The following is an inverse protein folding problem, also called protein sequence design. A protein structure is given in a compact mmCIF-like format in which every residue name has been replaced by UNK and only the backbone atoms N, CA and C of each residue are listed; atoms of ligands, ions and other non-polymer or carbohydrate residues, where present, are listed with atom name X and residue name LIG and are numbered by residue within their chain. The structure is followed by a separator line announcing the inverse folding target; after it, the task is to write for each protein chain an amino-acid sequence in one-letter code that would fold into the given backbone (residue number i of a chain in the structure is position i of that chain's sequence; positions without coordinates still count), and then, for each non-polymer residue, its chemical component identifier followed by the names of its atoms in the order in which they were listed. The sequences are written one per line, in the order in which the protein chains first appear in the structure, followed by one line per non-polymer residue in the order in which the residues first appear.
data_IF_105601167200
#
_entry.id   IF_105601167200
#
_cell.length_a   1.000
_cell.length_b   1.000
_cell.length_c   1.000
_cell.angle_alpha   90.00
_cell.angle_beta   90.00
_cell.angle_gamma   90.00
#
_symmetry.space_group_name_H-M   'P 1'
#
loop_
_entity.id
_entity.type
_entity.pdbx_description
1 polymer ?
#
# COMPACT_ATOMS: atom_id res chain seq x y z
N UNK A 1 -25.12 -21.93 86.78
CA UNK A 1 -24.59 -21.92 88.29
C UNK A 1 -22.46 -22.06 87.99
N UNK A 2 -22.37 -20.88 88.84
CA UNK A 2 -20.71 -21.05 88.96
C UNK A 2 -20.91 -22.26 90.56
N UNK A 3 -20.00 -22.56 90.99
CA UNK A 3 -18.98 -22.42 92.23
C UNK A 3 -17.68 -23.25 92.20
N UNK A 4 -16.90 -22.32 92.36
CA UNK A 4 -15.43 -22.90 92.99
C UNK A 4 -15.41 -23.40 94.46
N UNK A 5 -14.66 -24.11 95.01
CA UNK A 5 -13.43 -24.36 95.24
C UNK A 5 -12.22 -25.36 95.42
N UNK A 6 -11.25 -25.93 96.08
CA UNK A 6 -10.16 -25.37 96.35
C UNK A 6 -8.61 -26.04 96.08
N UNK A 7 -8.19 -25.37 96.48
CA UNK A 7 -6.49 -26.17 96.10
C UNK A 7 -5.56 -26.00 97.97
N UNK A 8 -5.07 -26.89 98.26
CA UNK A 8 -3.97 -27.08 99.45
C UNK A 8 -2.91 -26.24 98.90
N UNK A 9 -2.31 -24.84 99.63
CA UNK A 9 -1.45 -24.43 99.42
C UNK A 9 0.00 -24.91 100.22
N UNK A 10 1.24 -25.11 100.07
CA UNK A 10 2.16 -24.74 100.84
C UNK A 10 2.87 -24.19 101.67
N UNK A 11 3.23 -23.86 103.05
CA UNK A 11 2.79 -22.70 103.83
C UNK A 11 4.51 -21.89 103.90
N UNK A 12 4.14 -20.29 104.17
CA UNK A 12 5.51 -19.54 104.05
C UNK A 12 6.58 -20.02 104.84
N UNK A 13 6.16 -20.38 105.82
CA UNK A 13 7.26 -20.96 106.79
C UNK A 13 8.25 -21.89 105.90
N UNK A 14 8.01 -23.15 105.21
CA UNK A 14 8.49 -23.93 103.99
C UNK A 14 9.46 -23.06 103.34
N UNK A 15 9.11 -22.05 102.72
CA UNK A 15 9.76 -20.94 101.61
C UNK A 15 10.72 -20.32 102.72
N UNK A 16 10.17 -20.32 103.75
CA UNK A 16 11.14 -18.80 104.48
C UNK A 16 12.76 -19.63 104.74
N UNK A 17 12.25 -20.91 104.86
CA UNK A 17 13.70 -22.12 105.19
C UNK A 17 14.95 -22.30 104.15
N UNK A 18 13.86 -22.21 103.60
CA UNK A 18 14.50 -23.11 101.87
C UNK A 18 15.17 -21.18 101.27
N UNK A 19 14.64 -20.63 101.44
CA UNK A 19 15.86 -18.97 101.04
C UNK A 19 16.45 -18.73 102.00
N UNK A 20 16.66 -18.75 103.16
CA UNK A 20 17.43 -18.87 103.75
C UNK A 20 18.58 -19.64 103.61
N UNK A 21 18.78 -20.82 103.59
CA UNK A 21 19.14 -22.06 102.74
C UNK A 21 20.02 -21.61 101.42
N UNK A 22 19.48 -21.03 101.37
CA UNK A 22 19.98 -20.49 99.60
C UNK A 22 20.86 -19.66 99.69
N UNK A 23 20.73 -18.60 100.47
CA UNK A 23 21.61 -17.15 101.09
C UNK A 23 23.12 -17.31 101.67
N UNK A 24 23.20 -18.61 102.16
CA UNK A 24 24.33 -18.91 103.54
C UNK A 24 25.01 -19.90 102.15
N UNK A 25 25.22 -19.29 100.92
CA UNK A 25 26.11 -20.23 99.71
C UNK A 25 27.40 -20.79 100.21
N UNK A 26 27.81 -21.73 99.97
CA UNK A 26 28.83 -22.72 99.79
C UNK A 26 30.26 -21.74 99.61
N UNK A 27 31.19 -21.54 100.89
CA UNK A 27 32.61 -21.07 100.55
C UNK A 27 33.01 -21.53 98.99
N UNK A 28 34.34 -20.60 99.10
CA UNK A 28 35.38 -20.96 97.91
C UNK A 28 35.50 -22.44 97.38
N UNK A 29 35.33 -22.86 96.25
CA UNK A 29 36.16 -24.38 96.16
C UNK A 29 37.16 -24.07 95.28
N UNK A 30 38.68 -24.53 94.75
CA UNK A 30 39.21 -24.07 93.95
C UNK A 30 38.55 -24.89 92.50
N UNK A 31 37.89 -24.07 91.70
CA UNK A 31 37.92 -24.18 89.73
C UNK A 31 38.93 -24.84 89.12
N UNK A 32 39.31 -25.98 88.98
CA UNK A 32 40.00 -26.90 88.08
C UNK A 32 39.68 -26.45 87.03
N UNK A 33 40.59 -26.30 85.97
CA UNK A 33 40.09 -26.43 84.62
C UNK A 33 39.31 -27.75 84.10
N UNK A 34 38.31 -27.43 83.09
CA UNK A 34 37.56 -28.71 82.90
C UNK A 34 38.60 -29.81 82.14
N UNK A 35 38.26 -30.98 81.60
CA UNK A 35 38.99 -32.03 80.48
C UNK A 35 39.10 -31.18 79.77
N UNK A 36 38.14 -30.69 78.75
CA UNK A 36 37.77 -29.85 77.53
C UNK A 36 38.61 -28.59 77.61
N UNK A 37 39.24 -28.02 78.49
CA UNK A 37 40.04 -27.27 78.67
C UNK A 37 41.70 -27.34 78.57
N UNK A 38 41.73 -28.31 79.43
CA UNK A 38 43.02 -29.07 79.47
C UNK A 38 43.41 -29.38 77.90
N UNK A 39 42.57 -30.56 76.97
CA UNK A 39 42.71 -30.49 75.80
C UNK A 39 42.71 -29.32 74.63
N UNK A 40 41.84 -28.49 74.81
CA UNK A 40 42.63 -27.30 73.99
C UNK A 40 43.65 -26.72 73.56
N UNK A 41 43.87 -26.49 75.15
CA UNK A 41 45.73 -25.96 75.63
C UNK A 41 46.69 -27.05 75.39
N UNK A 42 46.57 -28.19 75.06
CA UNK A 42 47.20 -29.15 74.22
C UNK A 42 47.36 -28.74 72.77
N UNK A 43 46.06 -28.80 72.13
CA UNK A 43 46.08 -29.21 71.04
C UNK A 43 47.05 -27.35 70.40
N UNK A 44 46.56 -26.83 70.66
CA UNK A 44 46.99 -25.23 70.85
C UNK A 44 48.62 -25.16 70.53
N UNK A 45 49.05 -25.99 71.77
CA UNK A 45 50.26 -25.86 72.02
C UNK A 45 51.05 -27.51 70.84
N UNK A 46 50.10 -28.34 70.60
CA UNK A 46 51.20 -29.23 68.96
C UNK A 46 50.89 -28.19 67.93
N UNK A 47 49.45 -27.60 67.82
CA UNK A 47 49.67 -26.89 66.44
C UNK A 47 50.64 -25.73 66.20
N UNK A 48 51.25 -24.71 67.67
CA UNK A 48 52.54 -23.95 67.53
C UNK A 48 53.49 -24.69 67.63
N UNK A 49 53.82 -26.19 67.96
CA UNK A 49 54.94 -27.12 67.43
C UNK A 49 55.00 -27.49 66.09
N UNK A 50 53.86 -27.73 65.58
CA UNK A 50 53.73 -27.95 63.99
C UNK A 50 53.89 -26.82 63.39
N UNK A 51 54.07 -25.55 63.67
CA UNK A 51 54.44 -24.12 62.59
C UNK A 51 53.62 -23.88 62.26
N UNK A 52 52.61 -24.27 62.75
CA UNK A 52 51.14 -24.05 62.12
C UNK A 52 50.33 -22.67 62.57
N UNK A 53 51.00 -21.68 61.87
CA UNK A 53 50.11 -19.92 62.19
C UNK A 53 48.99 -20.06 61.28
N UNK A 54 47.81 -19.53 62.35
CA UNK A 54 46.40 -19.64 61.55
C UNK A 54 46.56 -18.41 60.34
N UNK A 55 45.79 -18.68 59.69
CA UNK A 55 46.26 -17.15 58.25
C UNK A 55 45.60 -15.57 58.68
N UNK A 56 46.64 -15.00 59.18
CA UNK A 56 46.44 -13.66 58.95
C UNK A 56 44.52 -13.20 58.52
N UNK A 57 43.67 -12.49 58.51
CA UNK A 57 42.68 -12.15 58.31
C UNK A 57 42.25 -10.72 57.42
N UNK A 58 43.47 -10.65 57.07
CA UNK A 58 43.82 -9.45 56.11
C UNK A 58 45.61 -10.11 54.73
N UNK A 59 45.42 -11.28 54.74
CA UNK A 59 45.67 -11.47 53.01
C UNK A 59 45.30 -12.36 52.02
N UNK A 60 44.83 -11.91 51.09
CA UNK A 60 43.97 -13.11 50.63
C UNK A 60 45.27 -13.05 48.94
N UNK A 61 44.90 -13.91 47.97
CA UNK A 61 46.03 -14.29 46.97
C UNK A 61 45.77 -13.33 45.94
N UNK A 62 46.83 -12.87 45.04
CA UNK A 62 46.96 -11.72 44.00
C UNK A 62 45.78 -12.36 42.75
N UNK A 63 44.86 -11.17 42.11
CA UNK A 63 43.98 -11.70 41.30
C UNK A 63 44.54 -10.92 39.55
N UNK A 64 45.60 -10.78 39.34
CA UNK A 64 45.99 -9.85 38.20
C UNK A 64 46.55 -10.33 37.11
N UNK A 65 46.95 -11.81 36.69
CA UNK A 65 47.03 -12.33 35.82
C UNK A 65 45.64 -12.98 35.09
N UNK A 66 44.70 -12.86 35.04
CA UNK A 66 43.21 -13.70 34.42
C UNK A 66 42.55 -12.79 33.50
N UNK A 67 43.12 -11.68 33.29
CA UNK A 67 41.64 -10.19 32.97
C UNK A 67 41.89 -10.16 30.82
N UNK A 68 43.52 -10.51 30.91
CA UNK A 68 43.79 -10.37 29.29
C UNK A 68 43.06 -10.83 28.62
N UNK A 69 42.78 -12.44 28.12
CA UNK A 69 41.60 -13.01 27.50
C UNK A 69 40.17 -12.55 27.33
N UNK A 70 39.83 -12.64 28.89
CA UNK A 70 38.34 -12.37 28.77
C UNK A 70 37.97 -11.26 28.49
N UNK A 71 38.57 -9.98 28.45
CA UNK A 71 37.87 -8.53 27.96
C UNK A 71 37.26 -8.33 26.49
N UNK A 72 38.61 -9.02 25.35
CA UNK A 72 38.40 -8.88 24.15
C UNK A 72 36.72 -10.25 24.43
N UNK A 73 36.51 -10.91 24.65
CA UNK A 73 35.15 -11.68 24.74
C UNK A 73 33.75 -11.17 25.22
N UNK A 74 34.26 -10.97 26.18
CA UNK A 74 32.87 -9.79 26.46
C UNK A 74 32.40 -8.48 26.01
N UNK A 75 33.59 -8.30 25.31
CA UNK A 75 33.56 -6.72 24.32
C UNK A 75 32.58 -7.43 22.94
N UNK A 76 33.29 -8.49 22.50
CA UNK A 76 32.47 -9.18 21.35
C UNK A 76 31.29 -9.40 21.80
N UNK A 77 30.72 -10.23 23.03
CA UNK A 77 29.42 -10.63 23.50
C UNK A 77 29.04 -9.28 23.69
N UNK A 78 29.22 -8.01 24.02
CA UNK A 78 28.27 -6.85 24.16
C UNK A 78 28.02 -6.66 23.03
N UNK A 79 29.33 -5.85 21.89
CA UNK A 79 28.72 -5.72 20.46
C UNK A 79 28.07 -6.39 19.90
N UNK A 80 27.76 -8.06 19.97
CA UNK A 80 27.11 -8.65 19.19
C UNK A 80 25.80 -8.63 20.30
N UNK A 81 25.38 -8.50 21.57
CA UNK A 81 24.08 -8.41 22.21
C UNK A 81 23.93 -7.02 22.01
N UNK A 82 24.42 -5.66 21.73
CA UNK A 82 24.27 -4.38 20.91
C UNK A 82 23.55 -4.64 19.70
N UNK A 83 24.10 -5.24 18.58
CA UNK A 83 23.39 -5.61 17.36
C UNK A 83 22.28 -6.34 17.02
N UNK A 84 22.13 -7.43 18.28
CA UNK A 84 21.36 -8.17 17.99
C UNK A 84 20.08 -7.48 18.63
N UNK A 85 19.95 -6.20 19.67
CA UNK A 85 19.18 -5.03 20.44
C UNK A 85 18.81 -4.17 19.53
N UNK A 86 19.82 -3.80 18.49
CA UNK A 86 19.60 -3.21 17.46
C UNK A 86 19.03 -3.23 16.52
N UNK A 87 18.93 -4.93 16.08
CA UNK A 87 18.15 -5.83 15.27
C UNK A 87 16.87 -5.99 15.61
N UNK A 88 16.69 -6.49 17.15
CA UNK A 88 15.69 -6.52 17.45
C UNK A 88 14.22 -5.01 17.38
N UNK A 89 15.14 -4.26 17.99
CA UNK A 89 14.72 -2.75 17.67
C UNK A 89 14.21 -2.38 16.29
N UNK A 90 15.07 -2.78 15.37
CA UNK A 90 14.38 -2.30 14.01
C UNK A 90 13.31 -3.45 13.56
N UNK A 91 13.58 -4.50 13.89
CA UNK A 91 12.11 -5.62 13.83
C UNK A 91 10.80 -4.80 14.26
N UNK A 92 11.22 -4.13 15.53
CA UNK A 92 9.70 -3.74 16.73
C UNK A 92 9.52 -2.24 15.56
N UNK A 93 10.35 -1.09 15.24
CA UNK A 93 10.15 0.11 14.97
C UNK A 93 9.80 -0.02 13.43
N UNK A 94 10.30 -1.10 12.45
CA UNK A 94 9.90 -0.90 11.16
C UNK A 94 9.59 -2.72 10.31
N UNK A 95 8.84 -3.34 11.20
CA UNK A 95 9.15 -4.81 10.84
C UNK A 95 8.96 -5.34 9.52
N UNK A 96 8.50 -4.12 8.81
CA UNK A 96 8.29 -4.01 6.98
C UNK A 96 9.50 -4.18 6.39
N UNK A 97 10.70 -3.25 6.50
CA UNK A 97 12.08 -3.47 5.81
C UNK A 97 12.92 -4.61 6.55
N UNK A 98 12.57 -5.39 7.07
CA UNK A 98 13.40 -6.32 7.68
C UNK A 98 12.39 -7.80 6.82
N UNK A 99 11.01 -7.69 6.62
CA UNK A 99 10.58 -8.72 5.70
C UNK A 99 10.82 -8.54 4.66
N UNK A 100 10.86 -7.32 3.82
CA UNK A 100 10.24 -6.80 2.71
C UNK A 100 12.32 -7.31 1.92
N UNK A 101 13.22 -7.16 2.79
CA UNK A 101 14.63 -7.76 2.54
C UNK A 101 14.95 -8.84 2.55
N UNK A 102 14.07 -10.12 3.43
CA UNK A 102 14.47 -11.19 3.54
C UNK A 102 13.52 -12.24 2.53
N UNK A 103 12.51 -11.53 2.59
CA UNK A 103 11.73 -12.19 0.84
C UNK A 103 12.02 -11.55 -0.19
N UNK A 104 12.56 -10.90 -0.60
CA UNK A 104 12.95 -10.09 -1.82
C UNK A 104 11.84 -8.89 -2.56
N UNK A 105 10.87 -9.30 -1.73
CA UNK A 105 10.09 -7.66 -2.11
C UNK A 105 10.72 -6.34 -2.11
N UNK A 106 11.42 -5.73 -1.62
CA UNK A 106 12.54 -4.69 -1.75
C UNK A 106 13.11 -5.22 -3.14
N UNK A 107 13.78 -6.08 -3.56
CA UNK A 107 14.41 -5.74 -4.94
C UNK A 107 13.03 -5.46 -5.88
N UNK A 108 12.30 -6.97 -5.60
CA UNK A 108 11.29 -6.73 -6.78
C UNK A 108 9.95 -5.85 -6.91
N UNK A 109 10.46 -4.91 -6.37
CA UNK A 109 10.21 -3.45 -6.08
C UNK A 109 10.49 -2.62 -6.80
N UNK A 110 11.98 -2.49 -6.31
CA UNK A 110 12.51 -1.81 -6.92
C UNK A 110 12.99 -2.10 -8.80
N UNK A 111 13.00 -3.49 -8.98
CA UNK A 111 12.75 -3.92 -10.67
C UNK A 111 11.70 -3.46 -11.19
N UNK A 112 11.00 -3.70 -10.20
CA UNK A 112 9.41 -3.02 -11.19
C UNK A 112 9.28 -1.73 -10.96
N UNK A 113 9.62 -0.62 -10.57
CA UNK A 113 9.95 0.58 -10.67
C UNK A 113 10.69 0.52 -11.80
N UNK A 114 11.88 -0.18 -11.84
CA UNK A 114 13.25 0.61 -13.05
C UNK A 114 12.76 -0.28 -14.03
N UNK A 115 11.57 -1.19 -14.41
CA UNK A 115 11.52 -1.74 -15.73
C UNK A 115 11.04 -0.65 -16.68
N UNK A 116 11.34 -1.10 -17.99
CA UNK A 116 10.75 -0.87 -18.64
C UNK A 116 9.65 -0.64 -18.98
N UNK A 117 8.42 0.12 -19.45
CA UNK A 117 7.09 -0.16 -19.99
C UNK A 117 6.56 -1.46 -20.86
N UNK A 118 5.98 -2.08 -20.35
CA UNK A 118 5.16 -3.04 -21.55
C UNK A 118 5.11 -3.08 -22.75
N UNK A 119 5.74 -3.71 -23.72
CA UNK A 119 5.34 -3.52 -25.15
C UNK A 119 3.43 -3.28 -25.22
N UNK A 120 3.38 -2.41 -26.39
CA UNK A 120 2.53 -2.34 -27.28
C UNK A 120 1.52 -3.26 -27.17
N UNK A 121 0.15 -3.54 -26.84
CA UNK A 121 -0.85 -4.53 -27.40
C UNK A 121 -1.24 -4.50 -29.04
N UNK A 122 -0.85 -5.78 -29.31
CA UNK A 122 -1.39 -6.09 -31.21
C UNK A 122 -2.79 -6.99 -30.94
N UNK A 123 -2.70 -7.58 -29.63
CA UNK A 123 -4.17 -8.50 -29.44
C UNK A 123 -5.02 -8.35 -28.12
N UNK A 124 -6.08 -8.50 -27.66
CA UNK A 124 -6.92 -8.16 -26.88
C UNK A 124 -6.33 -9.66 -25.32
N UNK A 125 -6.02 -9.40 -24.35
CA UNK A 125 -5.92 -9.84 -23.20
C UNK A 125 -6.35 -11.32 -23.08
N UNK A 126 -5.92 -11.98 -22.79
CA UNK A 126 -6.92 -13.16 -22.28
C UNK A 126 -7.09 -13.25 -20.68
N UNK A 127 -7.11 -12.63 -20.17
CA UNK A 127 -7.64 -12.48 -18.56
C UNK A 127 -6.90 -11.22 -17.96
N UNK A 128 -7.07 -10.82 -16.67
CA UNK A 128 -6.94 -10.09 -16.10
C UNK A 128 -5.73 -10.24 -15.29
N UNK A 129 -4.57 -8.48 -15.37
CA UNK A 129 -2.97 -8.77 -15.01
C UNK A 129 -3.44 -9.13 -13.33
N UNK A 130 -1.86 -9.54 -12.98
CA UNK A 130 -1.72 -10.36 -12.24
C UNK A 130 -1.83 -9.30 -10.56
N UNK A 131 -2.59 -9.97 -9.56
CA UNK A 131 -2.94 -9.48 -8.43
C UNK A 131 -1.34 -9.12 -7.62
N UNK A 132 -0.89 -7.92 -7.88
CA UNK A 132 0.30 -7.20 -7.03
C UNK A 132 -0.30 -7.73 -5.54
N UNK A 133 0.81 -7.35 -4.55
CA UNK A 133 0.12 -7.67 -3.11
C UNK A 133 0.27 -6.16 -3.16
N UNK A 134 -0.58 -6.23 -2.08
CA UNK A 134 -0.97 -4.29 -1.46
C UNK A 134 0.08 -3.70 -0.95
N UNK A 135 0.39 -2.57 -2.03
CA UNK A 135 1.43 -1.47 -1.32
C UNK A 135 0.48 -0.08 -2.00
N UNK A 136 0.11 0.61 -1.01
CA UNK A 136 -0.72 1.98 -1.51
C UNK A 136 0.33 2.96 -2.06
N UNK A 137 -0.75 3.74 -3.30
CA UNK A 137 0.08 4.86 -3.58
C UNK A 137 0.29 6.00 -2.94
N UNK A 138 1.25 6.74 -3.69
CA UNK A 138 1.95 8.00 -2.94
C UNK A 138 2.06 9.26 -3.41
N UNK A 139 2.57 10.39 -3.01
CA UNK A 139 2.56 11.11 -4.28
C UNK A 139 3.71 11.56 -4.47
N UNK A 140 4.84 10.69 -4.23
CA UNK A 140 5.97 9.89 -4.99
C UNK A 140 6.07 9.11 -6.22
N UNK A 141 5.24 8.04 -5.89
CA UNK A 141 4.76 6.84 -6.69
C UNK A 141 3.16 6.59 -7.12
N UNK A 142 2.47 7.32 -7.82
CA UNK A 142 1.18 7.52 -7.85
C UNK A 142 0.28 6.04 -8.52
N UNK A 143 1.27 5.45 -9.06
CA UNK A 143 0.95 4.17 -9.56
C UNK A 143 1.71 2.83 -8.65
N UNK A 144 2.31 2.71 -7.43
CA UNK A 144 2.33 1.57 -6.55
C UNK A 144 1.44 1.19 -6.23
N UNK A 145 1.87 -0.31 -6.62
CA UNK A 145 0.44 -1.32 -6.32
C UNK A 145 -0.41 -1.90 -7.64
N UNK A 146 0.04 -1.27 -8.21
CA UNK A 146 -1.20 -1.30 -9.54
C UNK A 146 -0.63 -1.80 -10.62
N UNK A 147 -1.30 -2.66 -11.76
CA UNK A 147 -0.39 -2.76 -12.90
C UNK A 147 -0.28 -1.91 -13.69
N UNK A 148 -0.61 -0.37 -13.69
CA UNK A 148 -0.14 0.42 -14.14
C UNK A 148 1.35 1.46 -14.06
N UNK A 149 2.18 1.13 -13.18
CA UNK A 149 3.06 0.87 -12.74
C UNK A 149 4.05 1.16 -13.93
N UNK A 150 3.90 -0.32 -14.60
CA UNK A 150 4.71 -1.13 -15.91
C UNK A 150 4.30 -0.96 -16.73
N UNK A 151 2.72 0.58 -17.22
CA UNK A 151 2.56 1.16 -18.35
C UNK A 151 3.04 2.03 -18.87
N UNK A 152 3.20 2.31 -20.04
CA UNK A 152 3.52 3.73 -20.78
C UNK A 152 2.54 5.49 -20.26
N UNK A 153 3.72 6.06 -20.18
CA UNK A 153 3.07 7.28 -19.91
C UNK A 153 2.57 8.04 -20.97
N UNK A 154 1.21 8.78 -20.68
CA UNK A 154 0.24 9.28 -21.40
C UNK A 154 0.58 8.55 -23.13
N UNK A 155 1.13 9.81 -23.83
CA UNK A 155 0.96 9.80 -25.52
C UNK A 155 1.55 8.49 -25.79
N UNK A 156 2.74 8.24 -25.03
CA UNK A 156 3.49 7.07 -25.70
C UNK A 156 2.80 5.93 -25.27
N UNK A 157 2.03 5.59 -24.42
CA UNK A 157 0.93 4.23 -24.67
C UNK A 157 0.00 4.85 -25.80
N UNK A 158 -0.22 5.61 -26.83
CA UNK A 158 -0.87 5.14 -27.77
C UNK A 158 -0.34 5.15 -29.12
N UNK A 159 0.19 3.93 -29.66
CA UNK A 159 1.15 3.66 -30.45
C UNK A 159 0.01 3.24 -32.34
N UNK A 160 0.58 3.54 -33.17
CA UNK A 160 0.09 2.90 -34.29
C UNK A 160 0.33 2.23 -34.93
N UNK A 161 -0.72 1.30 -35.00
CA UNK A 161 -0.61 0.51 -36.11
C UNK A 161 0.09 0.82 -37.46
N UNK A 162 0.34 -0.43 -38.28
CA UNK A 162 0.78 -0.26 -39.70
C UNK A 162 -0.16 0.12 -40.82
N UNK A 163 -0.25 1.40 -41.32
CA UNK A 163 -1.33 2.02 -42.23
C UNK A 163 -1.33 0.52 -43.25
N UNK A 164 -2.09 0.14 -44.11
CA UNK A 164 -2.59 -0.74 -45.22
C UNK A 164 -3.87 0.04 -45.73
N UNK A 165 -4.17 -0.58 -47.03
CA UNK A 165 -5.08 -0.06 -47.85
C UNK A 165 -5.92 -1.10 -46.72
N UNK A 166 -7.33 -0.66 -47.23
CA UNK A 166 -8.56 -1.41 -46.38
C UNK A 166 -9.84 -0.96 -46.96
N UNK A 167 -10.69 -1.77 -47.85
CA UNK A 167 -11.93 -1.55 -48.72
C UNK A 167 -11.78 -0.59 -49.56
N UNK A 168 -11.95 0.71 -49.85
CA UNK A 168 -11.76 1.44 -51.06
C UNK A 168 -10.48 2.81 -50.41
N UNK A 169 -10.25 2.74 -49.00
CA UNK A 169 -9.39 3.76 -48.47
C UNK A 169 -7.86 2.89 -49.17
N UNK A 170 -7.00 3.93 -49.17
CA UNK A 170 -5.65 4.13 -49.67
C UNK A 170 -4.60 3.88 -48.44
N UNK A 171 -3.42 3.73 -48.34
CA UNK A 171 -2.61 3.69 -47.19
C UNK A 171 -2.62 4.90 -46.75
N UNK A 172 -2.03 6.07 -47.54
CA UNK A 172 -2.25 7.43 -47.17
C UNK A 172 -3.35 8.21 -46.12
N UNK A 173 -4.61 7.65 -46.76
CA UNK A 173 -5.83 8.27 -46.18
C UNK A 173 -6.32 7.36 -44.77
N UNK A 174 -5.58 6.07 -44.91
CA UNK A 174 -5.92 5.36 -43.39
C UNK A 174 -4.57 5.96 -42.67
N UNK A 175 -3.04 6.08 -42.88
CA UNK A 175 -2.03 6.94 -41.68
C UNK A 175 -2.77 7.98 -41.33
N UNK A 176 -3.35 8.68 -41.96
CA UNK A 176 -3.87 9.96 -41.76
C UNK A 176 -5.30 10.14 -40.83
N UNK A 177 -5.91 8.97 -41.36
CA UNK A 177 -7.54 8.62 -40.15
C UNK A 177 -6.50 7.97 -38.57
N UNK A 178 -5.51 7.27 -38.77
CA UNK A 178 -5.20 6.76 -37.56
C UNK A 178 -3.98 7.66 -36.83
N UNK A 179 -3.70 9.24 -37.71
CA UNK A 179 -2.87 10.27 -36.92
C UNK A 179 -3.87 10.79 -36.22
N UNK A 180 -5.31 11.15 -37.23
CA UNK A 180 -6.37 11.74 -36.19
C UNK A 180 -6.82 11.31 -34.92
N UNK A 181 -6.64 9.99 -35.17
CA UNK A 181 -7.50 9.32 -34.04
C UNK A 181 -6.66 9.37 -32.90
N UNK A 182 -4.90 8.79 -32.98
CA UNK A 182 -4.35 9.04 -31.92
C UNK A 182 -4.28 10.39 -31.49
N UNK A 183 -4.36 11.84 -32.01
CA UNK A 183 -4.61 13.10 -31.60
C UNK A 183 -5.96 13.49 -30.84
N UNK A 184 -7.05 12.80 -31.36
CA UNK A 184 -8.28 12.71 -30.76
C UNK A 184 -8.02 12.10 -29.12
N UNK A 185 -7.36 10.85 -29.05
CA UNK A 185 -7.89 10.26 -27.76
C UNK A 185 -6.59 10.93 -27.37
N UNK A 186 -5.33 11.41 -27.36
CA UNK A 186 -4.49 12.42 -26.92
C UNK A 186 -5.89 13.86 -26.32
N UNK A 187 -6.43 14.52 -27.01
CA UNK A 187 -6.92 15.43 -26.72
C UNK A 187 -8.25 15.33 -25.74
N UNK A 188 -8.81 14.25 -26.15
CA UNK A 188 -9.83 13.91 -24.87
C UNK A 188 -9.60 13.56 -24.02
N UNK A 189 -8.19 13.00 -23.58
CA UNK A 189 -7.74 11.92 -22.28
C UNK A 189 -6.80 12.37 -21.34
N UNK A 190 -5.80 12.74 -22.24
CA UNK A 190 -4.44 13.37 -22.03
C UNK A 190 -4.43 14.89 -21.88
N UNK A 191 -5.00 15.80 -22.21
CA UNK A 191 -4.79 17.17 -22.27
C UNK A 191 -5.04 17.75 -21.07
N UNK A 192 -4.32 18.12 -20.37
CA UNK A 192 -4.36 19.41 -19.32
C UNK A 192 -5.27 20.16 -19.29
N UNK A 193 -5.85 20.68 -19.62
CA UNK A 193 -7.11 21.30 -20.02
C UNK A 193 -8.27 20.49 -19.93
N UNK A 194 -9.02 19.56 -20.87
CA UNK A 194 -9.84 18.74 -20.69
C UNK A 194 -9.97 17.92 -19.35
N UNK A 195 -8.65 17.39 -19.06
CA UNK A 195 -8.23 16.77 -17.45
C UNK A 195 -8.56 18.06 -16.71
N UNK A 196 -8.80 19.35 -16.82
CA UNK A 196 -9.14 20.57 -16.08
C UNK A 196 -10.78 20.77 -15.78
N UNK A 197 -11.56 19.69 -16.61
CA UNK A 197 -12.86 20.28 -16.97
C UNK A 197 -12.84 21.39 -17.59
N UNK A 198 -12.35 21.85 -18.38
CA UNK A 198 -12.25 22.85 -19.59
C UNK A 198 -12.86 22.10 -20.81
N UNK A 199 -13.53 22.82 -21.60
CA UNK A 199 -13.91 22.24 -22.85
C UNK A 199 -12.97 21.87 -24.03
N UNK A 200 -13.14 20.32 -24.30
CA UNK A 200 -12.25 19.50 -25.22
C UNK A 200 -11.88 20.00 -26.87
N UNK A 201 -11.71 21.24 -26.47
CA UNK A 201 -11.96 21.61 -27.99
C UNK A 201 -10.86 21.11 -29.48
N UNK A 202 -9.92 20.72 -28.97
CA UNK A 202 -8.88 19.44 -29.75
C UNK A 202 -9.85 18.76 -30.31
N UNK A 203 -10.22 18.12 -29.59
CA UNK A 203 -11.00 16.66 -29.38
C UNK A 203 -12.12 17.21 -30.27
N UNK A 204 -13.35 18.04 -30.28
CA UNK A 204 -14.12 18.27 -30.77
C UNK A 204 -13.53 18.92 -32.31
N UNK A 205 -12.59 19.40 -32.25
CA UNK A 205 -12.11 19.73 -33.98
C UNK A 205 -11.71 18.59 -34.81
N UNK A 206 -11.46 17.71 -34.35
CA UNK A 206 -11.57 16.42 -35.48
C UNK A 206 -12.47 15.82 -35.51
N UNK A 207 -13.42 15.91 -34.81
CA UNK A 207 -15.01 15.09 -35.05
C UNK A 207 -15.38 15.38 -36.42
N UNK A 208 -16.80 14.89 -36.75
CA UNK A 208 -17.38 15.35 -37.46
C UNK A 208 -18.61 15.82 -37.74
N UNK A 209 -18.91 16.86 -37.16
CA UNK A 209 -19.91 17.52 -36.14
C UNK A 209 -21.20 17.68 -37.14
N UNK A 210 -20.86 17.85 -38.22
CA UNK A 210 -21.98 18.00 -39.54
C UNK A 210 -23.26 16.62 -40.01
N UNK A 211 -23.05 16.10 -39.34
CA UNK A 211 -23.84 14.67 -39.37
C UNK A 211 -24.96 15.08 -38.36
N UNK A 212 -26.01 15.27 -38.50
CA UNK A 212 -27.47 15.74 -38.03
C UNK A 212 -27.46 15.25 -36.35
N UNK A 213 -27.66 16.10 -35.03
CA UNK A 213 -27.96 15.42 -34.45
C UNK A 213 -26.58 15.42 -33.34
N UNK A 214 -25.32 15.39 -34.37
CA UNK A 214 -24.35 15.31 -33.58
C UNK A 214 -23.36 16.61 -32.81
N UNK A 215 -23.54 17.78 -33.35
CA UNK A 215 -22.83 18.89 -32.96
C UNK A 215 -23.79 19.37 -31.48
N UNK A 216 -24.66 18.81 -31.90
CA UNK A 216 -26.61 19.23 -30.40
C UNK A 216 -26.21 18.48 -29.65
N UNK A 217 -25.58 17.09 -29.55
CA UNK A 217 -25.73 16.06 -28.27
C UNK A 217 -24.24 16.27 -27.77
N UNK A 218 -23.29 16.26 -28.63
CA UNK A 218 -21.68 16.83 -28.12
C UNK A 218 -21.63 18.94 -27.47
N UNK A 219 -22.63 19.72 -27.55
CA UNK A 219 -22.46 20.30 -26.97
C UNK A 219 -23.17 20.39 -25.77
N UNK A 220 -24.30 19.74 -26.02
CA UNK A 220 -25.69 19.37 -24.71
C UNK A 220 -24.64 18.92 -23.73
N UNK A 221 -24.03 17.61 -23.97
CA UNK A 221 -23.39 16.71 -22.93
C UNK A 221 -22.28 17.73 -22.28
N UNK A 222 -21.67 18.70 -23.00
CA UNK A 222 -20.66 19.82 -22.35
C UNK A 222 -21.05 21.00 -21.38
N UNK A 223 -22.37 21.38 -21.90
CA UNK A 223 -23.09 22.52 -21.32
C UNK A 223 -23.91 21.93 -20.11
N UNK A 224 -24.86 21.30 -20.38
CA UNK A 224 -26.07 20.42 -19.51
C UNK A 224 -26.10 18.78 -19.34
N UNK A 225 -25.02 18.37 -19.05
CA UNK A 225 -24.87 16.78 -18.63
C UNK A 225 -26.18 16.19 -18.17
N UNK A 226 -26.03 14.90 -18.42
CA UNK A 226 -27.31 14.33 -17.46
C UNK A 226 -26.50 12.42 -18.21
N UNK A 227 -27.27 11.85 -17.35
CA UNK A 227 -27.18 10.09 -17.52
C UNK A 227 -27.18 9.79 -18.80
N UNK A 228 -28.19 10.40 -20.07
CA UNK A 228 -27.83 10.15 -21.60
C UNK A 228 -27.01 10.89 -22.00
N UNK A 229 -26.15 11.82 -21.23
CA UNK A 229 -25.67 12.44 -22.22
C UNK A 229 -24.77 13.36 -20.99
N UNK A 230 -23.59 12.17 -20.58
CA UNK A 230 -22.44 12.71 -19.83
C UNK A 230 -21.06 12.78 -20.68
N UNK A 231 -20.55 14.01 -20.68
CA UNK A 231 -19.41 14.14 -21.73
C UNK A 231 -18.13 13.10 -21.13
N UNK A 232 -18.02 12.43 -20.11
CA UNK A 232 -17.27 11.38 -19.78
C UNK A 232 -17.40 10.17 -20.54
N UNK A 233 -18.20 9.67 -21.28
CA UNK A 233 -18.27 8.95 -22.14
C UNK A 233 -17.27 8.89 -23.60
N UNK A 234 -16.99 10.24 -23.32
CA UNK A 234 -15.74 10.53 -24.70
C UNK A 234 -14.51 11.68 -23.84
N UNK A 235 -14.57 12.07 -22.90
CA UNK A 235 -13.71 13.17 -22.42
C UNK A 235 -13.49 12.93 -21.19
N UNK A 236 -12.01 12.48 -20.79
CA UNK A 236 -11.96 12.75 -19.09
C UNK A 236 -11.30 14.25 -18.50
N UNK A 237 -12.87 14.46 -17.38
CA UNK A 237 -12.34 15.54 -17.30
C UNK A 237 -12.34 15.49 -15.77
N UNK A 238 -12.15 16.32 -14.59
CA UNK A 238 -12.04 16.17 -13.22
C UNK A 238 -12.26 17.66 -13.02
N UNK A 239 -13.02 18.23 -11.92
CA UNK A 239 -13.60 19.32 -11.38
C UNK A 239 -12.33 19.64 -10.50
N UNK A 240 -11.57 21.07 -10.54
CA UNK A 240 -10.36 21.29 -10.32
C UNK A 240 -10.58 22.06 -8.70
N UNK A 241 -12.17 22.32 -8.61
CA UNK A 241 -12.53 22.47 -7.13
C UNK A 241 -12.56 21.26 -6.40
N UNK A 242 -12.42 20.04 -6.77
CA UNK A 242 -12.59 18.66 -6.27
C UNK A 242 -11.69 17.74 -6.24
N UNK A 243 -10.97 17.69 -7.01
CA UNK A 243 -9.71 17.18 -7.46
C UNK A 243 -8.69 17.48 -8.22
N UNK A 244 -7.57 17.66 -8.10
CA UNK A 244 -6.15 17.92 -8.10
C UNK A 244 -4.93 16.62 -8.78
N UNK A 245 -4.66 16.34 -9.51
CA UNK A 245 -3.82 15.29 -10.42
C UNK A 245 -2.47 15.32 -9.77
N UNK A 246 -1.77 14.26 -9.68
CA UNK A 246 -0.90 13.54 -8.76
C UNK A 246 0.44 13.65 -9.86
N UNK A 247 1.49 14.66 -9.98
CA UNK A 247 1.55 15.19 -10.87
C UNK A 247 1.11 15.69 -12.83
N UNK A 248 2.13 15.01 -13.73
CA UNK A 248 1.75 15.29 -14.95
C UNK A 248 1.71 13.93 -16.00
N UNK A 249 1.54 12.60 -15.24
CA UNK A 249 1.81 11.65 -15.86
C UNK A 249 0.46 11.15 -15.57
N UNK A 250 -0.14 10.01 -17.39
CA UNK A 250 -1.56 9.24 -16.95
C UNK A 250 -0.85 8.22 -17.46
N UNK A 251 -1.34 7.14 -16.94
CA UNK A 251 -0.68 6.16 -17.46
C UNK A 251 -1.59 5.34 -18.21
N UNK A 252 -1.07 4.54 -19.28
CA UNK A 252 -2.18 4.39 -20.76
C UNK A 252 -1.63 3.06 -20.99
N UNK A 253 -2.65 2.08 -21.32
CA UNK A 253 -2.16 1.16 -21.88
C UNK A 253 -3.32 0.44 -23.15
N UNK A 254 -2.97 0.29 -23.94
CA UNK A 254 -3.90 -0.43 -25.07
C UNK A 254 -3.39 -0.73 -26.30
N UNK A 255 -4.33 -0.75 -27.35
CA UNK A 255 -4.32 -1.16 -29.04
C UNK A 255 -5.35 0.07 -29.87
N UNK A 256 -4.98 -0.08 -30.88
CA UNK A 256 -5.97 0.62 -32.21
C UNK A 256 -5.38 -0.41 -33.54
N UNK A 257 -6.53 -0.85 -34.03
CA UNK A 257 -6.88 -1.64 -35.33
C UNK A 257 -7.48 -1.34 -35.95
N UNK A 258 -7.19 -1.68 -37.60
CA UNK A 258 -8.10 -1.64 -38.73
C UNK A 258 -8.84 -2.64 -38.60
N UNK A 259 -9.79 -2.22 -39.77
CA UNK A 259 -10.89 -3.46 -39.77
C UNK A 259 -11.82 -2.89 -41.57
N UNK A 260 -12.50 -3.86 -41.97
CA UNK A 260 -13.27 -2.91 -43.17
C UNK A 260 -14.48 -2.32 -42.58
N UNK A 261 -15.08 -1.58 -43.08
CA UNK A 261 -16.20 -0.55 -42.64
C UNK A 261 -17.23 -1.57 -42.76
N UNK A 262 -18.28 -1.14 -41.81
CA UNK A 262 -19.95 -1.68 -42.17
C UNK A 262 -20.51 -1.39 -43.49
N UNK A 263 -19.88 -0.52 -44.54
CA UNK A 263 -20.59 -0.53 -45.61
C UNK A 263 -19.41 -0.96 -46.71
N UNK A 264 -19.51 -1.31 -47.93
CA UNK A 264 -18.69 -1.59 -49.17
C UNK A 264 -17.88 -0.22 -49.70
N UNK A 265 -16.48 -0.62 -49.17
CA UNK A 265 -15.22 0.22 -49.70
C UNK A 265 -15.30 1.54 -48.48
N UNK A 266 -15.73 1.50 -47.44
CA UNK A 266 -15.40 2.00 -46.23
C UNK A 266 -14.12 1.09 -45.10
N UNK A 267 -13.81 1.77 -44.36
CA UNK A 267 -12.79 1.31 -43.83
C UNK A 267 -12.88 1.90 -41.89
N UNK A 268 -12.40 1.08 -40.77
CA UNK A 268 -12.67 1.64 -39.30
C UNK A 268 -11.43 1.30 -38.17
N UNK A 269 -11.68 2.55 -37.97
CA UNK A 269 -10.51 2.45 -36.88
C UNK A 269 -10.89 2.11 -35.88
N UNK A 270 -10.34 1.02 -35.10
CA UNK A 270 -10.78 0.72 -33.78
C UNK A 270 -9.78 1.17 -32.60
N UNK A 271 -10.15 1.47 -31.50
CA UNK A 271 -9.76 1.42 -30.25
C UNK A 271 -10.27 1.02 -29.20
N UNK A 272 -9.31 0.68 -28.16
CA UNK A 272 -9.47 -0.12 -26.91
C UNK A 272 -8.64 -0.02 -25.98
N UNK A 273 -8.53 1.39 -25.42
CA UNK A 273 -7.58 1.80 -24.27
C UNK A 273 -7.91 2.60 -23.20
N UNK A 274 -6.79 1.87 -21.97
CA UNK A 274 -7.38 2.63 -20.13
C UNK A 274 -6.37 3.11 -20.47
N UNK A 275 -6.97 4.13 -19.64
CA UNK A 275 -5.95 5.63 -18.67
C UNK A 275 -6.30 5.33 -17.04
N UNK A 276 -5.08 5.61 -16.69
CA UNK A 276 -5.46 5.92 -15.36
C UNK A 276 -4.90 7.06 -14.85
N UNK A 277 -5.58 7.68 -14.01
CA UNK A 277 -5.17 9.19 -13.34
C UNK A 277 -5.16 9.18 -11.85
N UNK A 278 -4.03 9.49 -11.60
CA UNK A 278 -3.96 9.75 -9.77
C UNK A 278 -4.16 10.82 -9.70
N UNK A 279 -5.23 10.79 -8.47
CA UNK A 279 -5.95 11.94 -8.08
C UNK A 279 -5.68 12.34 -6.48
N UNK A 280 -5.43 13.76 -6.28
CA UNK A 280 -5.57 13.98 -4.76
C UNK A 280 -6.87 14.94 -4.53
N UNK A 281 -7.91 14.82 -3.30
CA UNK A 281 -8.50 15.86 -3.03
C UNK A 281 -7.57 17.42 -3.44
N UNK A 282 -8.88 18.32 -3.81
CA UNK A 282 -8.53 19.71 -3.64
C UNK A 282 -8.54 20.46 -2.78
N UNK A 283 -7.67 20.12 -1.26
CA UNK A 283 -7.96 20.49 0.07
C UNK A 283 -6.20 20.25 0.35
N UNK A 284 -6.03 21.28 1.22
CA UNK A 284 -4.76 21.71 1.90
C UNK A 284 -4.57 20.52 2.45
N UNK A 285 -2.96 20.04 2.78
CA UNK A 285 -2.74 18.77 3.16
C UNK A 285 -3.01 17.41 2.55
N UNK A 286 -3.74 17.46 1.48
CA UNK A 286 -4.29 16.00 0.94
C UNK A 286 -2.90 15.55 0.29
N UNK A 287 -2.68 13.98 1.14
CA UNK A 287 -1.71 13.10 0.87
C UNK A 287 -2.16 11.77 0.21
N UNK A 288 -3.79 11.32 0.75
CA UNK A 288 -3.63 10.23 -0.08
C UNK A 288 -4.25 10.24 -1.34
N UNK A 289 -3.48 9.52 -2.93
CA UNK A 289 -3.84 9.07 -4.04
C UNK A 289 -4.73 8.19 -4.10
N UNK A 290 -5.92 8.86 -5.31
CA UNK A 290 -6.62 7.36 -5.70
C UNK A 290 -6.41 7.19 -6.94
N UNK A 291 -6.98 6.02 -7.71
CA UNK A 291 -6.82 6.30 -8.95
C UNK A 291 -7.87 6.13 -9.24
N UNK A 292 -8.44 7.10 -10.85
CA UNK A 292 -9.65 6.26 -11.18
C UNK A 292 -8.74 5.76 -13.00
N UNK A 293 -9.70 4.64 -12.75
CA UNK A 293 -9.35 3.75 -14.52
C UNK A 293 -10.38 4.04 -15.35
N UNK A 294 -10.37 4.63 -16.78
CA UNK A 294 -10.87 5.03 -17.21
C UNK A 294 -10.65 3.95 -19.03
N UNK A 295 -11.57 2.89 -18.82
CA UNK A 295 -11.43 2.25 -20.18
C UNK A 295 -12.34 2.94 -21.37
N UNK A 296 -11.50 3.34 -22.40
CA UNK A 296 -12.60 3.44 -23.56
C UNK A 296 -12.67 2.77 -24.64
N UNK A 297 -13.55 1.97 -25.21
CA UNK A 297 -13.79 1.03 -26.66
C UNK A 297 -14.32 2.72 -27.80
N UNK A 298 -13.67 2.77 -28.33
CA UNK A 298 -14.35 3.69 -29.94
C UNK A 298 -14.12 3.27 -31.43
N UNK A 299 -14.98 3.28 -32.23
CA UNK A 299 -14.55 3.24 -33.72
C UNK A 299 -14.86 4.42 -34.46
N UNK A 300 -13.94 4.77 -35.03
CA UNK A 300 -13.50 5.70 -36.33
C UNK A 300 -14.27 5.34 -37.85
N UNK A 301 -14.93 5.75 -38.65
CA UNK A 301 -15.43 5.26 -39.67
C UNK A 301 -14.05 6.23 -40.63
N UNK A 302 -14.05 5.96 -41.56
CA UNK A 302 -12.87 6.66 -42.94
C UNK A 302 -13.80 6.06 -44.00
N UNK A 303 -14.51 6.96 -44.44
CA UNK A 303 -15.16 7.09 -46.01
C UNK A 303 -14.95 8.14 -46.86
N UNK A 304 -15.20 7.69 -48.28
CA UNK A 304 -15.30 8.66 -49.49
C UNK A 304 -15.97 9.77 -49.24
N UNK A 305 -15.76 10.83 -48.95
CA UNK A 305 -16.92 11.94 -49.23
C UNK A 305 -17.12 12.25 -50.64
N UNK A 306 -17.12 11.76 -51.68
CA UNK A 306 -17.90 11.72 -52.63
C UNK A 306 -18.53 10.69 -52.93
N UNK A 307 -18.74 9.69 -52.02
CA UNK A 307 -19.77 8.24 -52.35
C UNK A 307 -20.66 8.48 -50.54
N UNK A 308 -20.17 9.32 -50.05
CA UNK A 308 -20.51 8.84 -48.91
C UNK A 308 -20.76 10.24 -48.30
N UNK A 309 -22.12 10.85 -47.16
CA UNK A 309 -21.86 11.98 -46.09
C UNK A 309 -20.79 11.99 -44.73
N UNK A 310 -20.09 12.44 -45.55
CA UNK A 310 -18.33 13.27 -44.61
C UNK A 310 -17.79 14.06 -44.58
N UNK A 311 -17.63 14.81 -43.81
CA UNK A 311 -16.67 16.23 -43.93
C UNK A 311 -14.85 15.98 -44.35
N UNK A 312 -14.59 16.08 -45.51
CA UNK A 312 -13.57 15.30 -45.84
C UNK A 312 -12.09 16.67 -44.51
N UNK A 313 -11.46 15.84 -44.10
CA UNK A 313 -10.34 15.50 -42.61
C UNK A 313 -11.11 15.54 -41.32
N UNK A 314 -12.35 15.39 -41.63
CA UNK A 314 -12.61 14.58 -40.04
C UNK A 314 -12.89 13.96 -39.74
N UNK A 315 -12.67 13.56 -38.53
CA UNK A 315 -13.00 11.42 -38.17
C UNK A 315 -14.89 11.33 -37.85
N UNK A 316 -15.35 10.58 -38.62
CA UNK A 316 -16.84 10.37 -38.08
C UNK A 316 -16.75 9.31 -36.60
N UNK A 317 -16.98 9.67 -35.65
CA UNK A 317 -17.41 8.61 -34.65
C UNK A 317 -18.46 7.57 -34.98
N UNK A 318 -18.58 6.41 -34.67
CA UNK A 318 -19.61 5.64 -35.27
C UNK A 318 -19.93 4.37 -34.07
N UNK A 319 -19.46 4.24 -32.87
CA UNK A 319 -19.48 3.56 -31.37
C UNK A 319 -18.47 3.93 -30.77
N UNK A 320 -18.83 3.97 -29.47
CA UNK A 320 -18.18 4.51 -28.05
C UNK A 320 -18.56 3.86 -27.00
N UNK A 321 -17.90 3.51 -25.63
CA UNK A 321 -17.62 2.95 -24.88
C UNK A 321 -17.22 3.28 -23.79
N UNK A 322 -17.54 3.37 -22.48
CA UNK A 322 -16.56 3.92 -21.43
C UNK A 322 -16.80 2.78 -19.93
N UNK A 323 -16.22 2.56 -19.37
CA UNK A 323 -16.17 1.65 -18.16
C UNK A 323 -14.91 2.36 -17.24
N UNK A 324 -15.39 2.60 -15.99
CA UNK A 324 -15.10 3.83 -15.01
C UNK A 324 -14.85 3.29 -13.67
N UNK A 325 -13.41 2.18 -13.56
CA UNK A 325 -13.04 2.01 -12.25
C UNK A 325 -12.53 3.00 -11.22
N UNK A 326 -13.21 2.91 -9.99
CA UNK A 326 -13.35 4.43 -8.75
C UNK A 326 -13.91 5.57 -9.26
N UNK A 327 -14.90 5.97 -9.65
CA UNK A 327 -15.31 6.92 -9.37
C UNK A 327 -16.66 6.83 -9.23
N UNK A 328 -17.87 7.61 -8.59
CA UNK A 328 -18.84 7.97 -8.11
C UNK A 328 -20.01 6.74 -9.29
N UNK A 329 -20.90 6.47 -8.38
CA UNK A 329 -22.14 5.83 -9.67
C UNK A 329 -23.08 6.88 -9.56
N UNK A 330 -23.95 6.76 -10.90
CA UNK A 330 -25.44 7.90 -10.65
C UNK A 330 -25.12 9.32 -10.51
N UNK A 331 -24.03 10.23 -10.87
CA UNK A 331 -23.58 11.59 -10.77
C UNK A 331 -22.93 11.44 -11.89
N UNK A 332 -23.94 12.16 -12.76
CA UNK A 332 -24.06 12.95 -14.08
C UNK A 332 -23.42 14.44 -14.18
N UNK A 333 -22.29 14.78 -13.56
CA UNK A 333 -22.62 16.56 -13.81
C UNK A 333 -21.11 16.44 -14.64
N UNK A 334 -20.84 15.51 -15.29
CA UNK A 334 -19.39 15.48 -16.34
C UNK A 334 -18.48 15.62 -15.83
N UNK A 335 -18.04 15.35 -14.47
CA UNK A 335 -16.65 15.18 -13.79
C UNK A 335 -16.01 13.56 -13.11
N UNK A 336 -15.36 13.07 -13.23
CA UNK A 336 -15.12 12.15 -12.51
C UNK A 336 -15.15 12.67 -11.23
N UNK A 337 -15.30 11.36 -10.13
CA UNK A 337 -15.53 11.74 -8.71
C UNK A 337 -15.06 10.07 -7.61
N UNK A 338 -13.17 10.01 -8.02
CA UNK A 338 -13.00 8.81 -6.82
C UNK A 338 -13.51 9.15 -5.37
N UNK A 339 -13.57 7.82 -5.22
CA UNK A 339 -14.35 8.17 -3.92
C UNK A 339 -12.82 7.66 -2.87
N UNK A 340 -12.39 8.03 -1.76
CA UNK A 340 -11.35 8.10 -1.13
C UNK A 340 -11.73 7.59 0.46
N UNK A 341 -10.59 7.29 1.46
CA UNK A 341 -10.95 6.40 2.28
C UNK A 341 -11.87 7.29 3.23
N UNK A 342 -11.46 8.85 3.46
CA UNK A 342 -12.40 9.76 4.21
C UNK A 342 -13.65 10.44 3.64
N UNK A 343 -14.32 9.84 2.81
CA UNK A 343 -15.28 9.81 2.12
C UNK A 343 -16.84 9.71 2.76
N UNK A 344 -17.74 10.88 3.11
CA UNK A 344 -19.37 9.64 4.02
C UNK A 344 -19.08 8.68 2.95
N UNK A 345 -19.37 7.41 3.28
CA UNK A 345 -20.47 6.56 2.58
C UNK A 345 -21.90 7.18 2.21
N UNK A 346 -21.83 7.60 1.15
CA UNK A 346 -22.93 8.00 0.21
C UNK A 346 -23.25 7.43 -0.91
N UNK A 347 -25.02 7.24 -0.77
CA UNK A 347 -25.07 6.43 -1.76
C UNK A 347 -25.94 4.70 -2.43
N UNK A 348 -26.09 4.43 -2.65
CA UNK A 348 -26.30 2.94 -2.33
C UNK A 348 -24.76 2.26 -2.48
N UNK A 349 -24.99 1.09 -1.35
CA UNK A 349 -23.88 0.28 -1.56
C UNK A 349 -23.87 -0.67 -2.38
N UNK A 350 -22.42 -0.45 -2.69
CA UNK A 350 -22.08 -1.47 -4.51
C UNK A 350 -22.25 -2.78 -3.57
N UNK A 351 -22.50 -3.40 -4.74
CA UNK A 351 -23.05 -4.83 -5.04
C UNK A 351 -22.91 -5.97 -5.93
N UNK A 352 -23.00 -7.10 -5.71
CA UNK A 352 -22.07 -7.99 -6.93
C UNK A 352 -20.59 -8.32 -5.95
N UNK A 353 -20.35 -9.08 -7.32
CA UNK A 353 -19.11 -9.80 -7.39
C UNK A 353 -17.82 -8.61 -7.63
N UNK A 354 -16.94 -8.05 -6.98
CA UNK A 354 -16.00 -6.81 -7.45
C UNK A 354 -15.53 -7.23 -8.70
N UNK A 355 -15.25 -6.39 -9.67
CA UNK A 355 -14.77 -6.17 -10.88
C UNK A 355 -13.54 -6.00 -10.78
N UNK A 356 -12.46 -5.90 -11.33
CA UNK A 356 -11.17 -5.41 -11.62
C UNK A 356 -11.01 -4.90 -12.83
N UNK A 357 -10.83 -3.35 -12.66
CA UNK A 357 -11.08 -2.39 -13.87
C UNK A 357 -10.19 -2.72 -14.59
N UNK A 358 -8.58 -3.35 -14.42
CA UNK A 358 -7.35 -3.82 -14.91
C UNK A 358 -8.04 -4.83 -16.06
N UNK A 359 -9.31 -5.69 -15.76
CA UNK A 359 -9.44 -6.55 -16.60
C UNK A 359 -9.56 -6.57 -17.90
N UNK A 360 -9.13 -6.63 -19.23
CA UNK A 360 -9.16 -5.90 -20.83
C UNK A 360 -9.55 -7.26 -21.20
N UNK A 361 -10.00 -8.26 -21.09
CA UNK A 361 -9.80 -9.67 -21.52
C UNK A 361 -10.97 -9.71 -21.86
N UNK A 362 -12.46 -9.11 -21.69
CA UNK A 362 -14.09 -8.96 -22.16
C UNK A 362 -13.83 -7.86 -22.84
N UNK A 363 -15.12 -7.78 -23.64
CA UNK A 363 -15.19 -6.55 -24.63
C UNK A 363 -16.14 -5.66 -23.43
N UNK A 364 -16.39 -3.87 -23.35
CA UNK A 364 -16.85 -3.25 -22.96
C UNK A 364 -18.29 -3.75 -23.62
N UNK A 365 -19.28 -3.50 -22.52
CA UNK A 365 -21.01 -3.49 -22.65
C UNK A 365 -21.56 -2.51 -23.46
N UNK A 366 -22.68 -2.57 -24.36
CA UNK A 366 -22.91 -1.42 -25.23
C UNK A 366 -23.45 -0.05 -23.93
N UNK A 367 -23.82 1.20 -24.93
CA UNK A 367 -24.02 1.94 -23.81
C UNK A 367 -25.40 1.96 -23.75
N UNK A 368 -26.24 2.06 -22.51
CA UNK A 368 -27.20 1.46 -21.81
C UNK A 368 -27.67 0.41 -21.41
N UNK A 369 -26.51 -0.62 -21.36
CA UNK A 369 -26.49 -1.64 -20.57
C UNK A 369 -26.72 -1.28 -19.08
N UNK A 370 -27.66 -2.26 -18.35
CA UNK A 370 -28.17 -2.08 -16.78
C UNK A 370 -26.95 -2.83 -16.58
N UNK A 371 -25.40 -2.91 -16.50
CA UNK A 371 -24.16 -2.99 -15.89
C UNK A 371 -24.53 -2.38 -14.25
N UNK A 372 -25.17 -2.24 -13.47
CA UNK A 372 -25.63 -1.14 -12.25
C UNK A 372 -24.08 -0.88 -11.53
N UNK A 373 -24.55 -0.08 -10.41
CA UNK A 373 -23.37 0.38 -9.40
C UNK A 373 -22.79 -0.87 -8.72
N UNK A 374 -21.38 -1.30 -9.62
CA UNK A 374 -20.55 -2.54 -8.92
C UNK A 374 -19.26 -2.17 -7.33
N UNK A 375 -18.69 -3.28 -7.57
CA UNK A 375 -17.87 -2.96 -6.59
C UNK A 375 -16.44 -2.82 -7.66
N UNK A 376 -15.51 -2.29 -7.41
CA UNK A 376 -13.98 -2.75 -7.98
C UNK A 376 -13.69 -3.28 -6.76
N UNK A 377 -12.49 -4.21 -7.52
CA UNK A 377 -11.60 -4.91 -6.65
C UNK A 377 -10.69 -4.31 -6.19
N UNK A 378 -9.96 -3.06 -6.47
CA UNK A 378 -8.98 -2.70 -7.03
C UNK A 378 -8.99 -1.44 -7.27
N UNK A 379 -8.18 -0.08 -7.43
CA UNK A 379 -7.92 1.02 -7.93
C UNK A 379 -6.27 1.16 -8.15
#
# INVERSE_FOLDING_TARGET
MGKNDDRAGVSDEEWARFMEQAAAGSGEAPKEPSARARMVTERLREERRRGQEPPGWRTGPAWQEMQGRGRRKRRLKAFAAVVLIAGLALIAVRPELVIDRLTGKAQARTDARTAAPLPAESVRPTAAPEELYPDMPTLKEPFRGSPAAQWADGAAGIELPEATAVGSMTKAQVADALTKVRTFLITANLDPATLRGERPAGALELLDTKLEGVSEHLEQSLTAPSAEKDPLNLFSRANPAELKPVGDVVKVRGRMWLAEGEHPGQAQVLTDYTFVYPFVKAKPGADQVERTIVRRTATFAIADPRKWQATPGKLRLVTYNVDIGNSACDRYDGFLHPAFDDDPVTGPTPSGTPVDPYDRSKELAAPGSDAGCGTVSRS
#
